data_IF_343103888183
#
_entry.id   IF_343103888183
#
_cell.length_a   1.000
_cell.length_b   1.000
_cell.length_c   1.000
_cell.angle_alpha   90.00
_cell.angle_beta   90.00
_cell.angle_gamma   90.00
#
_symmetry.space_group_name_H-M   'P 1'
#
loop_
_entity.id
_entity.type
_entity.pdbx_description
1 polymer ?
#
# COMPACT_ATOMS: atom_id res chain seq x y z
N UNK A 1 -2.00 -4.16 -7.01
CA UNK A 1 -2.29 -2.31 -7.99
C UNK A 1 -2.62 -1.93 -6.00
N UNK A 2 -1.72 -0.35 -6.50
CA UNK A 2 -1.75 0.46 -5.14
C UNK A 2 -2.46 1.92 -5.13
N UNK A 3 -3.24 1.73 -4.92
CA UNK A 3 -4.04 3.24 -4.72
C UNK A 3 -4.20 4.47 -3.67
N UNK A 4 -4.68 5.76 -3.88
CA UNK A 4 -4.63 5.90 -2.50
C UNK A 4 -6.14 6.47 -2.55
N UNK A 5 -7.42 6.00 -3.34
CA UNK A 5 -8.56 5.93 -2.68
C UNK A 5 -9.57 4.75 -2.92
N UNK A 6 -9.84 3.79 -2.03
CA UNK A 6 -10.74 3.20 -2.00
C UNK A 6 -11.02 2.70 -3.03
N UNK A 7 -11.83 1.66 -3.98
CA UNK A 7 -12.51 1.25 -4.93
C UNK A 7 -13.20 0.57 -4.77
N UNK A 8 -14.81 0.69 -4.89
CA UNK A 8 -15.97 -0.07 -4.58
C UNK A 8 -16.15 -1.32 -5.15
N UNK A 9 -15.60 -1.58 -6.25
CA UNK A 9 -15.10 -2.85 -6.92
C UNK A 9 -13.85 -3.22 -7.41
N UNK A 10 -13.18 -4.88 -6.67
CA UNK A 10 -11.78 -4.40 -6.58
C UNK A 10 -11.46 -5.39 -8.39
N UNK A 11 -12.49 -5.90 -9.16
CA UNK A 11 -12.29 -5.53 -10.61
C UNK A 11 -11.85 -4.71 -11.32
N UNK A 12 -12.35 -3.60 -11.08
CA UNK A 12 -11.99 -2.29 -11.40
C UNK A 12 -10.55 -1.82 -11.67
N UNK A 13 -9.75 -2.90 -10.93
CA UNK A 13 -8.35 -2.42 -10.88
C UNK A 13 -7.84 -3.33 -12.30
N UNK A 14 -8.66 -4.63 -12.97
CA UNK A 14 -7.87 -4.46 -14.36
C UNK A 14 -8.04 -3.75 -15.60
N UNK A 15 -8.71 -2.81 -15.32
CA UNK A 15 -8.56 -1.66 -16.11
C UNK A 15 -7.92 -0.43 -15.85
N UNK A 16 -8.03 -0.34 -14.61
CA UNK A 16 -7.28 1.09 -13.97
C UNK A 16 -5.61 0.87 -13.70
N UNK A 17 -4.90 -0.69 -13.97
CA UNK A 17 -4.15 -0.70 -13.52
C UNK A 17 -3.22 -0.35 -14.96
N UNK A 18 -2.11 0.50 -14.95
CA UNK A 18 -1.25 1.17 -15.74
C UNK A 18 0.37 0.05 -16.20
N UNK A 19 0.72 -0.40 -14.65
CA UNK A 19 1.79 -0.95 -14.51
C UNK A 19 0.83 -2.53 -13.45
N UNK A 20 1.15 -3.88 -13.91
CA UNK A 20 0.72 -5.02 -13.55
C UNK A 20 2.22 -5.61 -13.27
N UNK A 21 2.73 -5.93 -11.98
CA UNK A 21 3.98 -6.48 -11.16
C UNK A 21 3.40 -7.89 -10.79
N UNK A 22 3.96 -8.46 -10.90
CA UNK A 22 4.25 -9.84 -10.02
C UNK A 22 5.59 -9.78 -9.01
N UNK A 23 5.26 -10.36 -7.88
CA UNK A 23 6.63 -10.08 -6.77
C UNK A 23 5.65 -10.57 -5.92
N UNK A 24 6.64 -11.37 -4.86
CA UNK A 24 6.29 -12.35 -3.44
C UNK A 24 5.83 -10.86 -2.16
N UNK A 25 6.64 -9.27 -2.53
CA UNK A 25 6.63 -8.75 -1.76
C UNK A 25 6.24 -6.78 -3.25
N UNK A 26 5.98 -6.49 -2.15
CA UNK A 26 5.45 -4.84 -2.68
C UNK A 26 5.50 -4.16 -1.46
N UNK A 27 6.48 -2.90 -2.24
CA UNK A 27 6.69 -1.50 -1.26
C UNK A 27 6.19 -0.53 -1.99
N UNK A 28 5.89 0.19 -1.82
CA UNK A 28 5.44 1.95 -2.63
C UNK A 28 5.91 2.57 -1.78
N UNK A 29 6.49 3.94 -1.72
CA UNK A 29 7.59 4.97 -0.92
C UNK A 29 7.46 5.85 -2.18
N UNK A 30 7.92 6.96 -1.50
CA UNK A 30 8.30 8.36 -2.07
C UNK A 30 6.91 9.44 -1.32
N UNK A 31 6.87 11.04 -2.15
CA UNK A 31 6.38 12.29 -1.33
C UNK A 31 5.24 11.78 -1.39
N UNK A 32 4.33 10.92 -2.56
CA UNK A 32 3.20 10.85 -2.07
C UNK A 32 2.27 9.93 -1.22
N UNK A 33 3.57 9.15 -0.06
CA UNK A 33 3.04 8.65 0.60
C UNK A 33 2.78 9.62 1.96
N UNK A 34 1.70 10.34 2.24
CA UNK A 34 1.21 11.16 2.87
C UNK A 34 1.02 10.62 4.28
N UNK A 35 1.72 11.56 5.53
CA UNK A 35 1.00 11.33 6.40
C UNK A 35 -0.27 11.63 6.96
N UNK A 36 -1.13 10.38 8.00
CA UNK A 36 -3.04 10.43 8.31
C UNK A 36 -3.34 10.30 7.12
N UNK A 37 -3.17 9.73 5.43
CA UNK A 37 -4.00 9.30 4.67
C UNK A 37 -3.98 7.94 4.68
N UNK A 38 -5.14 7.39 4.32
CA UNK A 38 -5.14 6.02 4.03
C UNK A 38 -4.50 5.20 2.63
N UNK A 39 -4.15 4.39 2.68
CA UNK A 39 -3.64 3.40 1.40
C UNK A 39 -4.51 2.57 1.31
N UNK A 40 -4.79 2.16 -0.28
CA UNK A 40 -4.64 1.02 -0.34
C UNK A 40 -4.25 -0.45 -1.55
N UNK A 41 -4.27 -1.87 -1.13
CA UNK A 41 -3.47 -2.66 -2.27
C UNK A 41 -4.51 -3.39 -2.47
N UNK A 42 -4.61 -3.86 -3.33
CA UNK A 42 -5.30 -4.52 -4.52
C UNK A 42 -4.53 -5.61 -5.10
N UNK A 43 -4.59 -7.01 -4.64
CA UNK A 43 -3.35 -8.63 -4.77
C UNK A 43 -4.32 -9.09 -5.01
N UNK A 44 -3.93 -10.08 -6.15
CA UNK A 44 -4.02 -11.58 -6.52
C UNK A 44 -3.07 -12.23 -6.77
N UNK A 45 -3.21 -13.76 -6.84
CA UNK A 45 -2.54 -14.69 -7.68
C UNK A 45 -3.05 -14.86 -9.57
N UNK A 46 -2.21 -15.19 -9.83
CA UNK A 46 -1.84 -15.56 -11.62
C UNK A 46 -1.08 -16.95 -11.59
N UNK A 47 -1.51 -17.80 -12.14
CA UNK A 47 -1.09 -19.26 -13.09
C UNK A 47 -1.51 -19.05 -13.96
N UNK A 48 -1.15 -20.42 -14.77
CA UNK A 48 -1.03 -20.96 -16.13
C UNK A 48 -2.82 -21.56 -16.24
N UNK A 49 -3.69 -22.04 -15.14
CA UNK A 49 -4.76 -22.31 -15.23
C UNK A 49 -5.82 -21.01 -14.65
N UNK A 50 -5.34 -19.79 -14.13
CA UNK A 50 -6.38 -18.55 -14.00
C UNK A 50 -5.98 -17.13 -12.64
N UNK A 51 -6.71 -16.86 -12.91
CA UNK A 51 -6.13 -15.32 -11.97
C UNK A 51 -7.47 -15.80 -10.18
N UNK A 52 -7.01 -15.75 -9.67
CA UNK A 52 -8.11 -15.53 -8.19
C UNK A 52 -8.84 -14.13 -7.98
N UNK A 53 -9.87 -13.75 -7.60
CA UNK A 53 -10.64 -13.04 -7.17
C UNK A 53 -9.38 -12.10 -6.09
N UNK A 54 -9.51 -10.82 -6.74
CA UNK A 54 -8.60 -9.44 -5.44
C UNK A 54 -8.94 -9.56 -4.33
N UNK A 55 -8.20 -9.93 -3.76
CA UNK A 55 -8.07 -9.29 -1.76
C UNK A 55 -7.56 -7.82 -1.78
N UNK A 56 -8.20 -7.09 -1.23
CA UNK A 56 -7.94 -5.58 -0.58
C UNK A 56 -7.15 -5.86 0.77
N UNK A 57 -6.16 -4.93 0.90
CA UNK A 57 -5.95 -4.49 1.92
C UNK A 57 -5.03 -3.28 2.21
N UNK A 58 -5.56 -2.81 2.86
CA UNK A 58 -5.46 -0.98 3.88
C UNK A 58 -4.15 -0.63 4.84
N UNK A 59 -3.63 0.66 4.60
CA UNK A 59 -2.74 1.40 5.61
C UNK A 59 -2.79 2.35 5.77
N UNK A 60 -2.45 3.09 7.03
CA UNK A 60 -2.31 4.86 7.20
C UNK A 60 -1.11 5.04 7.34
N UNK A 61 -0.62 5.67 6.82
CA UNK A 61 0.91 6.43 7.11
C UNK A 61 0.54 7.14 8.88
N UNK A 62 1.78 6.93 9.54
CA UNK A 62 1.13 7.72 10.73
C UNK A 62 1.72 9.08 10.39
N UNK A 63 0.81 10.20 11.10
CA UNK A 63 0.98 11.83 11.31
C UNK A 63 1.33 12.11 12.75
N UNK A 64 1.79 10.84 13.44
CA UNK A 64 2.55 11.55 14.82
C UNK A 64 3.79 11.78 14.79
N UNK A 65 4.26 13.05 14.51
CA UNK A 65 5.14 13.62 14.07
C UNK A 65 6.16 13.79 16.12
N UNK A 66 5.01 13.68 17.28
CA UNK A 66 5.85 13.60 18.11
C UNK A 66 6.84 12.25 18.78
N UNK A 67 5.57 10.99 18.49
CA UNK A 67 5.95 10.01 18.73
C UNK A 67 7.21 9.34 18.10
N UNK A 68 7.45 9.98 16.86
CA UNK A 68 9.09 9.79 15.91
C UNK A 68 9.86 10.76 16.73
N UNK A 69 9.54 11.78 17.20
CA UNK A 69 10.74 12.68 17.46
C UNK A 69 11.22 12.04 19.02
N UNK A 70 9.89 11.44 19.48
CA UNK A 70 10.83 10.31 21.27
C UNK A 70 11.46 9.39 21.12
N UNK A 71 10.78 8.42 19.38
CA UNK A 71 11.61 7.43 19.27
C UNK A 71 13.33 7.72 19.09
N UNK A 72 13.11 8.94 17.68
CA UNK A 72 14.99 8.96 17.55
C UNK A 72 15.20 9.73 18.66
N UNK A 73 14.80 9.88 19.52
CA UNK A 73 16.42 11.27 20.94
C UNK A 73 16.33 9.47 21.81
N UNK A 74 15.42 8.38 21.82
CA UNK A 74 15.56 7.19 22.29
C UNK A 74 16.87 6.37 21.38
N UNK A 75 16.79 6.48 20.42
CA UNK A 75 17.95 5.78 19.20
C UNK A 75 18.99 6.69 19.01
N UNK A 76 19.68 7.69 18.96
CA UNK A 76 20.17 9.29 18.71
C UNK A 76 20.96 9.40 19.81
N UNK A 77 20.63 9.67 21.14
CA UNK A 77 21.06 10.00 22.58
C UNK A 77 21.71 8.50 23.42
N UNK A 78 22.24 7.87 22.54
CA UNK A 78 23.35 7.04 23.44
C UNK A 78 23.85 6.41 21.91
#
# INVERSE_FOLDING_TARGET
>A
WFSEAKIADAAQVETSARYLGTGSQWSVSGPHIKPGKDFWFYVRSVNLVGKSAFVEASGRASNDAEGYLGLFREKIGK
#
